data_IF_710121936232
#
_entry.id   IF_710121936232
#
_cell.length_a   1.000
_cell.length_b   1.000
_cell.length_c   1.000
_cell.angle_alpha   90.00
_cell.angle_beta   90.00
_cell.angle_gamma   90.00
#
_symmetry.space_group_name_H-M   'P 1'
#
loop_
_entity.id
_entity.type
_entity.pdbx_description
1 polymer ?
#
# COMPACT_ATOMS: atom_id res chain seq x y z
N UNK A 1 -1.09 20.20 -13.32
CA UNK A 1 -0.02 19.17 -13.15
C UNK A 1 -0.26 18.14 -14.07
N UNK A 2 0.50 17.25 -15.21
CA UNK A 2 -0.08 15.87 -16.05
C UNK A 2 0.72 14.75 -14.80
N UNK A 3 -0.15 13.69 -15.12
CA UNK A 3 0.27 12.55 -14.27
C UNK A 3 1.75 12.19 -14.24
N UNK A 4 2.46 12.55 -15.73
CA UNK A 4 4.13 12.47 -15.96
C UNK A 4 4.81 13.64 -14.57
N UNK A 5 4.34 14.89 -14.37
CA UNK A 5 4.94 15.61 -13.95
C UNK A 5 4.29 15.20 -12.15
N UNK A 6 3.67 14.50 -11.86
CA UNK A 6 3.21 14.22 -10.26
C UNK A 6 4.46 12.74 -10.00
N UNK A 7 4.40 11.68 -11.22
CA UNK A 7 5.01 10.55 -11.12
C UNK A 7 6.36 11.15 -10.71
N UNK A 8 6.99 12.34 -11.66
CA UNK A 8 8.44 13.23 -11.60
C UNK A 8 8.67 13.92 -10.33
N UNK A 9 7.80 14.35 -9.52
CA UNK A 9 7.66 15.15 -8.43
C UNK A 9 7.74 13.63 -6.88
N UNK A 10 6.85 12.82 -7.26
CA UNK A 10 6.78 12.12 -6.18
C UNK A 10 8.36 10.68 -6.39
N UNK A 11 8.80 10.78 -7.05
CA UNK A 11 10.44 10.18 -7.24
C UNK A 11 11.30 11.05 -6.73
N UNK A 12 11.03 12.51 -6.99
CA UNK A 12 11.90 13.25 -6.23
C UNK A 12 12.03 13.79 -4.42
N UNK A 13 11.14 13.03 -4.35
CA UNK A 13 10.85 12.46 -2.87
C UNK A 13 12.30 12.21 -2.11
N UNK A 14 12.32 12.67 -1.02
CA UNK A 14 13.14 11.89 0.18
C UNK A 14 12.67 10.50 0.60
N UNK A 15 13.27 9.72 1.47
CA UNK A 15 12.68 8.37 2.09
C UNK A 15 12.03 8.62 3.08
N UNK A 16 11.81 9.32 4.09
CA UNK A 16 10.98 10.59 4.92
C UNK A 16 9.88 10.40 4.22
N UNK A 17 9.76 11.28 3.31
CA UNK A 17 8.93 12.09 2.50
C UNK A 17 7.94 11.16 1.71
N UNK A 18 8.74 9.49 1.01
CA UNK A 18 7.78 8.43 0.62
C UNK A 18 7.70 7.74 1.55
N UNK A 19 8.20 7.70 2.69
CA UNK A 19 7.20 6.98 3.88
C UNK A 19 5.81 7.82 3.99
N UNK A 20 5.87 8.94 4.30
CA UNK A 20 4.69 9.88 5.09
C UNK A 20 3.70 9.70 3.89
N UNK A 21 4.27 9.51 2.76
CA UNK A 21 3.11 9.68 1.49
C UNK A 21 2.49 8.48 1.17
N UNK A 22 2.98 7.41 1.57
CA UNK A 22 2.47 5.88 1.34
C UNK A 22 1.64 6.15 2.86
N UNK A 23 2.20 6.15 3.60
CA UNK A 23 1.03 6.25 5.08
C UNK A 23 -0.18 6.64 5.13
N UNK A 24 -0.32 7.99 4.74
CA UNK A 24 -1.32 8.92 5.10
C UNK A 24 -1.84 9.26 3.56
N UNK A 25 -1.48 9.36 2.72
CA UNK A 25 -1.60 10.08 1.52
C UNK A 25 -2.24 8.67 0.35
N UNK A 26 -1.66 7.32 -0.17
CA UNK A 26 -2.09 6.26 -0.87
C UNK A 26 -3.80 6.14 -0.23
N UNK A 27 -3.55 5.48 0.75
CA UNK A 27 -4.85 4.93 1.26
C UNK A 27 -6.28 6.12 0.95
N UNK A 28 -6.05 6.89 1.15
CA UNK A 28 -6.71 7.64 0.26
C UNK A 28 -7.45 7.76 -1.25
N UNK A 29 -6.25 7.55 -2.21
CA UNK A 29 -6.20 8.22 -3.08
C UNK A 29 -6.84 6.63 -3.87
N UNK A 30 -6.30 5.46 -2.97
CA UNK A 30 -6.84 4.00 -3.11
C UNK A 30 -8.52 3.75 -3.20
N UNK A 31 -8.94 4.76 -2.00
CA UNK A 31 -10.49 4.36 -1.37
C UNK A 31 -11.66 4.37 -2.66
N UNK A 32 -11.15 5.78 -3.62
CA UNK A 32 -11.78 6.02 -4.73
C UNK A 32 -11.98 4.98 -5.70
N UNK A 33 -10.87 4.61 -5.98
CA UNK A 33 -10.50 3.08 -7.09
C UNK A 33 -10.61 1.91 -6.59
N UNK A 34 -10.31 1.46 -5.83
CA UNK A 34 -10.62 0.30 -4.81
C UNK A 34 -12.01 -0.75 -5.18
N UNK A 35 -13.04 0.76 -4.96
CA UNK A 35 -14.39 -0.28 -5.80
C UNK A 35 -14.56 -0.54 -7.16
N UNK A 36 -13.59 -0.04 -7.79
CA UNK A 36 -13.70 -0.12 -9.45
C UNK A 36 -13.76 -1.26 -10.14
N UNK A 37 -14.36 -2.13 -10.55
CA UNK A 37 -14.35 -3.35 -10.83
C UNK A 37 -13.33 -3.76 -11.66
N UNK A 38 -12.66 -4.73 -11.15
CA UNK A 38 -11.13 -5.65 -12.09
C UNK A 38 -10.24 -4.41 -11.59
N UNK A 39 -10.26 -3.24 -10.86
CA UNK A 39 -8.83 -2.50 -10.47
C UNK A 39 -8.61 -3.46 -9.10
N UNK A 40 -8.74 -4.06 -8.39
CA UNK A 40 -7.75 -4.96 -7.81
C UNK A 40 -7.39 -6.13 -8.01
N UNK A 41 -7.76 -6.10 -9.32
CA UNK A 41 -7.18 -7.83 -9.97
C UNK A 41 -5.91 -6.92 -10.59
N UNK A 42 -6.01 -5.81 -11.15
CA UNK A 42 -4.99 -4.72 -11.40
C UNK A 42 -3.72 -4.84 -10.43
N UNK A 43 -4.47 -4.00 -9.01
CA UNK A 43 -3.32 -3.88 -8.02
C UNK A 43 -2.84 -4.99 -7.45
N UNK A 44 -3.55 -6.20 -7.26
CA UNK A 44 -2.98 -7.26 -6.38
C UNK A 44 -1.64 -7.86 -7.18
N UNK A 45 -1.16 -8.04 -8.30
CA UNK A 45 0.24 -8.42 -8.51
C UNK A 45 1.41 -6.93 -8.25
N UNK A 46 0.77 -5.96 -7.73
CA UNK A 46 1.84 -4.84 -7.66
C UNK A 46 1.67 -4.98 -6.27
N UNK A 47 1.31 -5.14 -5.09
CA UNK A 47 1.33 -5.72 -3.75
C UNK A 47 2.05 -6.74 -3.51
N UNK A 48 2.39 -7.62 -4.02
CA UNK A 48 2.87 -8.96 -4.38
C UNK A 48 4.09 -8.83 -4.71
N UNK A 49 4.34 -7.66 -5.65
CA UNK A 49 5.70 -7.39 -5.85
C UNK A 49 6.53 -6.91 -4.69
N UNK A 50 5.93 -5.63 -3.75
CA UNK A 50 6.82 -4.79 -3.06
C UNK A 50 6.66 -5.90 -1.91
N UNK A 51 5.23 -6.51 -1.12
CA UNK A 51 6.04 -7.36 0.13
C UNK A 51 7.21 -8.42 -0.82
N UNK A 52 7.52 -9.02 -1.69
CA UNK A 52 8.65 -9.90 -1.96
C UNK A 52 9.75 -9.05 -1.91
N UNK A 53 9.35 -7.76 -2.41
CA UNK A 53 10.91 -6.52 -2.09
C UNK A 53 11.30 -6.12 -0.89
N UNK A 54 10.48 -6.24 0.03
CA UNK A 54 10.20 -6.20 1.51
C UNK A 54 10.97 -7.49 2.64
N UNK A 55 11.13 -8.58 1.24
CA UNK A 55 11.72 -10.08 2.27
C UNK A 55 10.43 -10.79 3.08
N UNK A 56 9.62 -10.60 3.17
CA UNK A 56 8.02 -10.88 3.99
C UNK A 56 7.60 -11.53 2.75
N UNK A 57 7.28 -12.98 3.59
CA UNK A 57 6.11 -13.77 2.83
C UNK A 57 4.80 -13.24 3.18
N UNK A 58 3.66 -13.63 2.26
CA UNK A 58 2.55 -13.33 2.35
C UNK A 58 1.14 -14.26 3.29
N UNK A 59 2.23 -15.89 3.92
CA UNK A 59 1.89 -16.18 5.06
C UNK A 59 1.91 -15.46 6.17
N UNK A 60 3.77 -14.69 6.38
CA UNK A 60 3.42 -13.98 7.29
C UNK A 60 2.60 -13.10 7.80
N UNK A 61 2.73 -11.83 6.60
CA UNK A 61 1.68 -11.16 6.61
C UNK A 61 0.43 -11.70 7.01
N UNK A 62 -0.22 -12.18 6.69
CA UNK A 62 -1.83 -12.81 7.06
C UNK A 62 -2.00 -13.40 8.45
N UNK A 63 -0.74 -13.55 9.00
CA UNK A 63 -0.38 -14.23 10.12
C UNK A 63 -0.15 -12.87 11.47
N UNK A 64 0.43 -12.28 10.75
CA UNK A 64 -0.01 -11.01 11.66
C UNK A 64 -0.70 -9.95 11.86
N UNK A 65 -1.50 -9.94 10.66
CA UNK A 65 -2.85 -9.07 10.85
C UNK A 65 -3.90 -10.05 11.71
N UNK A 66 -3.72 -11.50 11.83
CA UNK A 66 -4.87 -12.38 12.48
C UNK A 66 -4.13 -12.07 13.71
N UNK A 67 -2.97 -11.53 14.22
CA UNK A 67 -2.44 -11.23 15.32
C UNK A 67 -3.46 -10.27 15.91
N UNK A 68 -2.49 -9.27 14.98
CA UNK A 68 -3.36 -7.48 15.70
C UNK A 68 -4.74 -7.90 15.93
N UNK A 69 -5.53 -8.17 14.94
CA UNK A 69 -6.89 -8.46 15.06
C UNK A 69 -7.44 -9.05 16.52
N UNK A 70 -6.61 -9.79 17.34
CA UNK A 70 -7.14 -10.81 18.38
C UNK A 70 -6.62 -9.72 18.88
N UNK A 71 -5.65 -9.15 19.15
CA UNK A 71 -5.58 -7.70 20.31
C UNK A 71 -6.53 -6.89 20.07
N UNK A 72 -6.84 -6.50 19.13
CA UNK A 72 -7.98 -5.56 19.18
C UNK A 72 -9.50 -6.16 20.16
N UNK A 73 -9.61 -7.15 19.72
CA UNK A 73 -10.98 -7.54 20.32
C UNK A 73 -10.72 -7.78 22.14
N UNK A 74 -9.62 -7.67 22.12
CA UNK A 74 -9.36 -7.82 23.59
C UNK A 74 -9.21 -6.67 24.98
N UNK A 75 -10.00 -5.35 23.96
CA UNK A 75 -9.72 -3.81 24.52
C UNK A 75 -11.34 -3.47 24.76
#
# INVERSE_FOLDING_TARGET
MSPEEIKEALLGLSKEEKQAFILDTLPDLAKEVVKEPGFMMQLFPVLLGILKESGMDLQQLLQMATMMSGQQQNQ
#
